data_IF_172302397117
#
_entry.id   IF_172302397117
#
_cell.length_a   1.000
_cell.length_b   1.000
_cell.length_c   1.000
_cell.angle_alpha   90.00
_cell.angle_beta   90.00
_cell.angle_gamma   90.00
#
_symmetry.space_group_name_H-M   'P 1'
#
loop_
_entity.id
_entity.type
_entity.pdbx_description
1 polymer ?
#
# COMPACT_ATOMS: atom_id res chain seq x y z
N UNK A 1 -17.14 -16.52 -7.40
CA UNK A 1 -16.40 -17.41 -7.18
C UNK A 1 -15.50 -16.99 -6.44
N UNK A 2 -15.08 -18.13 -5.89
CA UNK A 2 -13.79 -18.16 -5.18
C UNK A 2 -12.88 -17.34 -5.42
N UNK A 3 -12.44 -17.29 -6.68
CA UNK A 3 -11.46 -16.61 -6.58
C UNK A 3 -11.43 -15.28 -6.37
N UNK A 4 -12.53 -14.42 -6.09
CA UNK A 4 -12.33 -13.60 -5.41
C UNK A 4 -11.91 -13.48 -4.05
N UNK A 5 -11.55 -14.28 -3.97
CA UNK A 5 -10.95 -14.35 -2.21
C UNK A 5 -9.37 -14.15 -2.13
N UNK A 6 -8.84 -14.82 -3.41
CA UNK A 6 -7.50 -14.33 -3.35
C UNK A 6 -7.12 -13.18 -3.39
N UNK A 7 -8.31 -12.10 -3.95
CA UNK A 7 -8.03 -10.66 -4.05
C UNK A 7 -6.72 -10.12 -4.73
N UNK A 8 -6.35 -8.68 -4.96
CA UNK A 8 -5.68 -8.07 -6.11
C UNK A 8 -4.20 -7.98 -5.02
N UNK A 9 -4.26 -8.51 -4.07
CA UNK A 9 -3.40 -7.57 -2.84
C UNK A 9 -2.64 -9.42 -2.18
N UNK A 10 -2.83 -10.39 -2.88
CA UNK A 10 -2.66 -11.45 -2.47
C UNK A 10 -0.94 -11.58 -2.31
N UNK A 11 -0.57 -11.84 -0.90
CA UNK A 11 0.83 -11.54 -0.63
C UNK A 11 1.71 -10.65 -1.06
N UNK A 12 0.89 -9.47 -1.17
CA UNK A 12 1.58 -8.22 -1.03
C UNK A 12 1.77 -7.07 0.49
N UNK A 13 2.54 -7.01 0.35
CA UNK A 13 2.54 -6.35 1.85
C UNK A 13 2.74 -4.32 1.49
N UNK A 14 1.65 -3.95 2.36
CA UNK A 14 2.24 -2.49 2.16
C UNK A 14 2.19 -1.29 3.28
N UNK A 15 2.83 -0.42 3.39
CA UNK A 15 3.14 0.33 4.66
C UNK A 15 2.20 1.93 3.57
N UNK A 16 1.54 2.70 4.78
CA UNK A 16 1.59 4.03 4.41
C UNK A 16 1.96 5.25 5.22
N UNK A 17 2.85 6.10 4.46
CA UNK A 17 3.84 7.25 5.22
C UNK A 17 3.28 8.67 4.50
N UNK A 18 2.81 9.47 5.27
CA UNK A 18 2.29 10.87 4.64
C UNK A 18 0.47 11.06 5.67
N UNK A 19 -0.20 11.90 5.33
CA UNK A 19 -1.48 12.26 5.24
C UNK A 19 -2.59 11.62 4.16
N UNK A 20 -3.24 10.91 4.07
CA UNK A 20 -4.09 10.53 3.18
C UNK A 20 -5.01 11.82 3.05
N UNK A 21 -5.80 12.19 1.52
CA UNK A 21 -6.77 12.92 1.12
C UNK A 21 -8.03 12.21 1.02
N UNK A 22 -8.93 12.22 1.69
CA UNK A 22 -10.36 11.83 1.42
C UNK A 22 -10.41 10.63 1.74
N UNK A 23 -10.01 10.04 2.33
CA UNK A 23 -9.81 8.40 2.95
C UNK A 23 -8.63 8.32 4.03
N UNK A 24 -8.74 7.53 4.94
CA UNK A 24 -8.24 7.17 5.95
C UNK A 24 -7.63 6.28 6.25
N UNK A 25 -5.97 6.47 7.07
CA UNK A 25 -5.54 5.38 7.01
C UNK A 25 -6.22 3.78 6.91
N UNK A 26 -7.63 3.59 8.19
CA UNK A 26 -7.81 2.56 8.47
C UNK A 26 -9.05 2.61 7.47
N UNK A 27 -9.25 3.04 6.44
CA UNK A 27 -9.86 2.84 5.05
C UNK A 27 -9.04 1.87 4.27
N UNK A 28 -7.58 2.86 4.00
CA UNK A 28 -7.13 1.89 2.97
C UNK A 28 -6.46 0.38 3.70
N UNK A 29 -6.48 0.41 4.83
CA UNK A 29 -6.00 -0.86 5.99
C UNK A 29 -6.78 -1.96 5.29
N UNK A 30 -8.01 -1.34 5.60
CA UNK A 30 -9.34 -2.54 5.45
C UNK A 30 -9.52 -2.42 3.48
N UNK A 31 -9.40 -1.67 2.82
CA UNK A 31 -9.05 -2.19 1.25
C UNK A 31 -8.29 -2.99 1.32
N UNK A 32 -7.10 -3.11 2.05
CA UNK A 32 -5.88 -3.87 1.57
C UNK A 32 -6.08 -4.96 2.20
N UNK A 33 -6.69 -5.67 2.94
CA UNK A 33 -7.24 -6.59 3.70
C UNK A 33 -7.93 -7.24 3.33
N UNK A 34 -9.28 -6.66 2.52
CA UNK A 34 -10.32 -7.01 2.00
C UNK A 34 -9.90 -7.80 0.54
N UNK A 35 -8.63 -7.20 0.07
CA UNK A 35 -8.15 -8.13 -1.08
C UNK A 35 -6.81 -8.55 -0.65
N UNK A 36 -6.47 -9.04 0.56
CA UNK A 36 -5.60 -9.60 0.65
C UNK A 36 -4.29 -9.71 1.04
N UNK A 37 -4.18 -8.59 1.35
CA UNK A 37 -3.16 -7.70 1.36
C UNK A 37 -2.66 -8.03 2.77
N UNK A 38 -1.70 -7.02 3.54
CA UNK A 38 -1.55 -7.15 4.77
C UNK A 38 -0.44 -5.50 4.70
N UNK A 39 -1.10 -5.00 6.10
CA UNK A 39 0.01 -3.70 6.19
C UNK A 39 0.84 -3.93 7.21
N UNK A 40 2.15 -3.14 7.39
CA UNK A 40 3.05 -2.97 8.04
C UNK A 40 3.35 -1.77 8.62
N UNK A 41 3.93 -1.61 9.90
CA UNK A 41 4.07 -0.38 10.40
C UNK A 41 5.78 -0.09 9.95
N UNK A 42 6.27 -0.94 9.30
CA UNK A 42 7.80 -0.36 9.40
C UNK A 42 8.10 -0.75 7.67
N UNK A 43 9.56 -0.10 6.88
CA UNK A 43 9.98 -0.32 5.97
C UNK A 43 10.70 -1.41 6.30
N UNK A 44 10.61 -2.67 4.90
CA UNK A 44 11.69 -3.59 5.47
C UNK A 44 11.80 -4.67 4.33
N UNK A 45 12.56 -5.47 4.27
CA UNK A 45 12.94 -5.94 2.84
C UNK A 45 11.53 -6.78 2.26
N UNK A 46 10.59 -7.36 3.04
CA UNK A 46 9.58 -7.83 3.22
C UNK A 46 8.30 -6.91 2.51
N UNK A 47 8.29 -5.70 2.98
CA UNK A 47 7.54 -4.53 1.62
C UNK A 47 7.42 -4.59 0.30
N UNK A 48 6.12 -4.66 0.26
CA UNK A 48 6.28 -4.62 -1.50
C UNK A 48 6.00 -3.18 -2.14
N UNK A 49 5.14 -2.19 -1.61
CA UNK A 49 4.32 -1.06 -1.86
C UNK A 49 4.43 -0.33 -0.80
N UNK A 50 5.56 1.25 -0.79
CA UNK A 50 4.90 2.33 -0.15
C UNK A 50 4.13 2.79 -0.12
N UNK A 51 3.08 3.63 0.12
CA UNK A 51 1.78 4.25 -0.18
C UNK A 51 2.32 5.69 0.55
N UNK A 52 2.28 7.05 -0.47
CA UNK A 52 2.96 7.96 0.46
C UNK A 52 1.54 9.35 -0.03
N UNK A 53 1.64 9.83 1.29
CA UNK A 53 0.25 10.55 1.03
C UNK A 53 1.13 12.25 1.24
N UNK A 54 0.12 12.88 1.81
CA UNK A 54 0.86 13.83 2.24
C UNK A 54 2.24 14.55 2.86
N UNK A 55 3.22 15.45 2.35
CA UNK A 55 4.49 14.96 3.75
C UNK A 55 5.19 13.69 4.02
N UNK A 56 5.10 13.41 3.16
CA UNK A 56 5.55 11.74 3.67
C UNK A 56 6.88 11.97 4.00
N UNK A 57 7.35 11.01 4.98
CA UNK A 57 9.02 10.68 5.82
C UNK A 57 9.84 10.60 5.16
N UNK A 58 10.56 11.55 4.70
CA UNK A 58 11.63 11.19 4.03
C UNK A 58 12.72 9.81 3.87
N UNK A 59 12.92 9.61 5.11
CA UNK A 59 13.36 8.83 5.70
C UNK A 59 12.94 7.86 4.97
N UNK A 60 11.74 7.59 5.42
CA UNK A 60 11.07 6.15 5.05
C UNK A 60 10.91 6.11 3.35
N UNK A 61 10.98 7.15 2.44
CA UNK A 61 11.07 7.22 0.85
C UNK A 61 12.37 6.68 0.81
N UNK A 62 13.27 7.12 1.40
CA UNK A 62 14.62 6.63 1.07
C UNK A 62 15.25 5.47 1.44
N UNK A 63 14.61 4.86 2.41
CA UNK A 63 14.67 3.43 2.77
C UNK A 63 13.97 2.41 2.16
N UNK A 64 13.24 3.38 0.86
CA UNK A 64 12.09 2.05 0.43
C UNK A 64 12.94 2.20 -1.00
N UNK A 65 13.45 3.48 -1.12
CA UNK A 65 14.54 2.93 -2.57
C UNK A 65 15.82 2.25 -2.31
N UNK A 66 16.41 1.97 -1.26
CA UNK A 66 17.30 1.72 -0.89
C UNK A 66 16.90 0.10 -1.12
N UNK A 67 15.83 -0.30 -0.86
CA UNK A 67 15.36 -1.73 -0.85
C UNK A 67 14.56 -1.96 -1.97
N UNK A 68 14.39 -1.24 -2.70
CA UNK A 68 13.94 -1.16 -3.99
C UNK A 68 12.36 -1.56 -4.32
N UNK A 69 12.10 -0.52 -3.22
CA UNK A 69 10.28 -0.88 -3.22
C UNK A 69 9.53 0.01 -3.86
N UNK A 70 8.47 -0.67 -4.49
CA UNK A 70 7.61 0.08 -4.74
C UNK A 70 6.78 1.19 -4.27
N UNK A 71 7.23 3.00 -4.95
CA UNK A 71 6.82 3.78 -4.11
C UNK A 71 5.59 4.06 -4.70
N UNK A 72 4.44 4.05 -4.28
CA UNK A 72 3.56 4.70 -5.08
C UNK A 72 2.83 5.88 -4.52
N UNK A 73 1.06 6.72 -4.76
CA UNK A 73 0.70 7.42 -3.96
C UNK A 73 -0.61 7.15 -3.85
N UNK A 74 -1.14 7.96 -3.54
CA UNK A 74 -2.77 7.03 -2.71
C UNK A 74 -3.41 6.92 -4.20
N UNK A 75 -3.33 7.87 -5.06
CA UNK A 75 -4.15 7.86 -6.76
C UNK A 75 -3.83 6.43 -7.47
N UNK A 76 -2.49 6.09 -7.00
CA UNK A 76 -2.16 4.64 -7.28
C UNK A 76 -2.43 4.00 -7.27
N UNK A 77 -2.62 3.93 -5.72
CA UNK A 77 -2.60 2.79 -4.98
C UNK A 77 -4.54 2.33 -5.48
N UNK A 78 -5.26 3.39 -5.53
CA UNK A 78 -6.76 2.94 -5.76
C UNK A 78 -6.59 3.04 -7.16
N UNK A 79 -5.98 3.26 -7.74
CA UNK A 79 -5.99 2.53 -9.25
C UNK A 79 -5.39 1.35 -9.56
N UNK A 80 -4.81 0.63 -8.61
CA UNK A 80 -4.60 -0.36 -8.21
C UNK A 80 -5.56 -1.42 -8.36
N UNK A 81 -6.55 -0.63 -7.35
CA UNK A 81 -7.64 -1.69 -6.80
C UNK A 81 -9.11 -1.76 -7.44
N UNK A 82 -8.68 -0.77 -8.70
CA UNK A 82 -9.82 -0.67 -9.39
C UNK A 82 -9.48 -1.33 -10.61
N UNK A 83 -8.20 -1.31 -11.09
CA UNK A 83 -7.65 -2.17 -12.34
C UNK A 83 -8.04 -3.52 -12.88
N UNK A 84 -8.83 -4.26 -11.84
CA UNK A 84 -8.90 -5.34 -12.55
C UNK A 84 -10.64 -5.53 -12.39
N UNK A 85 -11.20 -4.60 -12.27
CA UNK A 85 -12.82 -4.30 -12.27
C UNK A 85 -13.64 -4.82 -13.44
#
# INVERSE_FOLDING_TARGET
MEENKNGKLKDKTFMITGKLNGISRAEVKSLIEENAGTTVSSVSKKLNYLIIGEKPTKRKIEMAKELQINIINQREFLKILNKTS
#
